data_IF_046753360661
#
_entry.id   IF_046753360661
#
_cell.length_a   1.000
_cell.length_b   1.000
_cell.length_c   1.000
_cell.angle_alpha   90.00
_cell.angle_beta   90.00
_cell.angle_gamma   90.00
#
_symmetry.space_group_name_H-M   'P 1'
#
loop_
_entity.id
_entity.type
_entity.pdbx_description
1 polymer ?
#
# COMPACT_ATOMS: atom_id res chain seq x y z
N UNK A 1 24.59 1.43 -8.18
CA UNK A 1 25.66 1.16 -7.75
C UNK A 1 25.47 0.52 -6.84
N UNK A 2 26.36 -0.98 -6.52
CA UNK A 2 26.74 -1.73 -5.35
C UNK A 2 27.60 -0.89 -4.23
N UNK A 3 26.75 -1.18 -2.62
CA UNK A 3 27.43 -0.53 -1.74
C UNK A 3 29.07 -1.43 -1.58
N UNK A 4 29.91 -0.90 -1.88
CA UNK A 4 31.44 -1.02 -1.70
C UNK A 4 31.81 -1.56 -0.02
N UNK A 5 31.92 -3.18 -0.55
CA UNK A 5 32.45 -3.83 0.79
C UNK A 5 34.16 -4.02 1.60
N UNK A 6 34.25 -4.21 2.71
CA UNK A 6 35.96 -4.42 2.89
C UNK A 6 35.51 -6.22 3.15
N UNK A 7 36.47 -6.91 3.49
CA UNK A 7 36.87 -8.25 3.48
C UNK A 7 35.76 -8.81 4.66
N UNK A 8 35.59 -8.36 5.70
CA UNK A 8 34.77 -8.68 6.93
C UNK A 8 33.38 -8.52 6.54
N UNK A 9 33.16 -7.21 6.07
CA UNK A 9 31.29 -6.78 5.36
C UNK A 9 31.06 -8.07 4.47
N UNK A 10 31.73 -8.37 3.62
CA UNK A 10 31.61 -9.13 2.54
C UNK A 10 31.55 -10.75 3.13
N UNK A 11 32.36 -10.85 3.82
CA UNK A 11 32.15 -12.85 4.75
C UNK A 11 30.56 -12.40 5.51
N UNK A 12 30.38 -11.44 6.41
CA UNK A 12 28.85 -11.39 6.52
C UNK A 12 28.11 -11.40 5.63
N UNK A 13 28.33 -10.25 4.69
CA UNK A 13 26.88 -10.52 3.59
C UNK A 13 26.88 -12.01 2.88
N UNK A 14 27.47 -12.65 2.92
CA UNK A 14 28.10 -13.98 2.17
C UNK A 14 27.58 -15.07 3.70
N UNK A 15 27.54 -15.01 4.48
CA UNK A 15 27.21 -15.92 5.51
C UNK A 15 25.15 -15.43 5.64
N UNK A 16 25.05 -14.32 5.54
CA UNK A 16 23.66 -13.73 5.72
C UNK A 16 22.71 -14.40 4.22
N UNK A 17 23.20 -14.06 3.09
CA UNK A 17 22.57 -14.69 1.81
C UNK A 17 22.38 -16.54 2.03
N UNK A 18 23.44 -16.69 2.51
CA UNK A 18 23.52 -18.43 2.76
C UNK A 18 22.38 -18.51 3.26
N UNK A 19 22.25 -18.06 4.74
CA UNK A 19 21.18 -18.33 5.69
C UNK A 19 19.53 -17.66 5.10
N UNK A 20 19.45 -16.84 4.58
CA UNK A 20 18.47 -16.48 3.87
C UNK A 20 18.04 -17.43 2.76
N UNK A 21 18.95 -17.61 1.51
CA UNK A 21 18.55 -18.43 0.59
C UNK A 21 18.02 -19.83 1.17
N UNK A 22 18.49 -20.69 2.50
CA UNK A 22 17.91 -21.59 2.98
C UNK A 22 16.61 -21.13 3.99
N UNK A 23 16.39 -20.61 4.20
CA UNK A 23 14.55 -20.09 4.77
C UNK A 23 14.07 -19.97 3.44
N UNK A 24 14.70 -19.48 2.69
CA UNK A 24 13.49 -19.06 1.55
C UNK A 24 13.17 -20.72 0.67
N UNK A 25 14.25 -21.40 0.72
CA UNK A 25 13.53 -22.58 0.46
C UNK A 25 12.93 -23.62 1.26
N UNK A 26 13.00 -23.34 2.83
CA UNK A 26 11.83 -24.01 3.76
C UNK A 26 10.85 -23.58 3.66
N UNK A 27 10.79 -22.16 2.84
CA UNK A 27 9.22 -21.28 2.86
C UNK A 27 8.51 -22.41 1.38
N UNK A 28 9.59 -22.63 0.49
CA UNK A 28 8.88 -23.27 -0.47
C UNK A 28 8.80 -24.61 -0.40
N UNK A 29 9.57 -25.06 0.54
CA UNK A 29 9.52 -26.67 0.66
C UNK A 29 9.41 -27.69 2.18
N UNK A 30 8.78 -26.57 3.07
CA UNK A 30 9.04 -27.18 4.59
C UNK A 30 10.38 -28.02 4.99
N UNK A 31 11.32 -27.76 4.64
CA UNK A 31 12.70 -28.51 4.53
C UNK A 31 13.26 -28.47 6.02
N UNK A 32 12.26 -27.70 7.16
CA UNK A 32 13.36 -27.49 8.46
C UNK A 32 12.10 -27.47 9.19
N UNK A 33 12.84 -27.93 10.30
CA UNK A 33 11.81 -27.81 11.63
C UNK A 33 11.55 -26.10 12.42
N UNK A 34 10.96 -26.38 13.55
CA UNK A 34 10.50 -24.78 13.88
C UNK A 34 11.91 -24.44 14.56
N UNK A 35 12.21 -25.50 15.51
CA UNK A 35 14.09 -25.16 15.77
C UNK A 35 15.05 -24.62 15.07
N UNK A 36 14.81 -25.29 14.08
CA UNK A 36 15.93 -24.59 13.24
C UNK A 36 15.62 -23.65 12.48
N UNK A 37 14.31 -23.15 12.31
CA UNK A 37 13.89 -21.63 11.64
C UNK A 37 14.15 -20.40 12.97
N UNK A 38 13.89 -20.83 13.79
CA UNK A 38 14.30 -20.13 14.85
C UNK A 38 15.75 -19.61 14.87
N UNK A 39 16.91 -20.99 14.77
CA UNK A 39 18.08 -21.03 14.90
C UNK A 39 18.79 -20.17 13.95
N UNK A 40 17.74 -20.39 12.49
CA UNK A 40 18.16 -19.44 11.57
C UNK A 40 17.73 -18.01 11.70
N UNK A 41 16.85 -17.47 11.99
CA UNK A 41 16.07 -16.12 12.55
C UNK A 41 17.67 -15.44 13.66
N UNK A 42 17.45 -16.61 14.64
CA UNK A 42 18.86 -15.52 15.33
C UNK A 42 20.52 -15.66 14.84
N UNK A 43 20.73 -16.16 14.08
CA UNK A 43 21.90 -16.27 13.38
C UNK A 43 21.96 -14.80 12.73
N UNK A 44 20.82 -15.32 11.66
CA UNK A 44 20.49 -13.92 10.74
C UNK A 44 20.51 -12.61 11.37
N UNK A 45 19.90 -12.45 12.70
CA UNK A 45 19.54 -11.48 13.35
C UNK A 45 20.91 -10.97 14.13
N UNK A 46 22.16 -11.51 14.40
CA UNK A 46 23.09 -10.85 14.48
C UNK A 46 24.04 -10.54 13.52
N UNK A 47 23.77 -11.74 12.74
CA UNK A 47 24.82 -11.32 11.09
C UNK A 47 24.83 -10.24 10.59
N UNK A 48 22.98 -9.90 10.06
CA UNK A 48 22.85 -8.97 9.36
C UNK A 48 22.41 -7.11 10.58
N UNK A 49 22.91 -7.25 12.05
CA UNK A 49 22.73 -6.13 12.56
C UNK A 49 24.15 -5.94 12.16
N UNK A 50 25.05 -7.11 12.50
CA UNK A 50 26.66 -6.35 12.44
C UNK A 50 26.62 -5.53 11.73
N UNK A 51 26.42 -6.39 10.17
CA UNK A 51 26.65 -6.04 8.70
C UNK A 51 25.97 -4.44 8.83
N UNK A 52 25.03 -4.23 9.45
CA UNK A 52 24.21 -3.16 9.26
C UNK A 52 25.38 -1.85 9.91
N UNK A 53 25.49 -2.24 11.16
CA UNK A 53 26.15 -1.43 12.15
C UNK A 53 27.52 -0.39 11.29
N UNK A 54 28.22 -1.59 10.79
CA UNK A 54 29.69 -1.54 10.15
C UNK A 54 29.14 -0.59 8.78
N UNK A 55 28.24 -0.61 8.17
CA UNK A 55 28.12 0.43 6.64
C UNK A 55 27.85 2.01 7.17
N UNK A 56 28.76 2.62 6.12
CA UNK A 56 27.98 3.86 6.12
C UNK A 56 28.33 4.59 4.85
N UNK A 57 27.31 5.59 4.91
CA UNK A 57 25.90 5.09 5.57
C UNK A 57 25.56 4.22 5.80
N UNK A 58 24.49 4.42 6.78
CA UNK A 58 23.32 3.26 7.49
C UNK A 58 23.15 2.79 6.35
N UNK A 59 22.64 1.38 6.32
CA UNK A 59 21.26 1.09 5.23
C UNK A 59 20.20 1.70 5.98
N UNK A 60 19.17 2.04 4.99
CA UNK A 60 17.73 2.23 4.66
C UNK A 60 16.93 1.64 4.41
N UNK A 61 16.08 1.03 5.39
CA UNK A 61 15.23 0.20 5.08
C UNK A 61 13.23 0.82 5.01
N UNK A 62 12.67 0.14 4.22
CA UNK A 62 11.13 0.49 4.16
C UNK A 62 10.30 0.95 5.49
N UNK A 63 10.09 2.18 5.46
CA UNK A 63 8.99 2.59 6.67
C UNK A 63 8.61 1.93 7.20
N UNK A 64 7.71 1.19 6.28
CA UNK A 64 6.26 0.30 7.28
C UNK A 64 6.97 -1.09 7.73
N UNK A 65 7.91 -1.80 7.47
CA UNK A 65 8.56 -2.48 8.21
C UNK A 65 9.36 -2.04 9.50
N UNK A 66 10.06 -0.68 9.86
CA UNK A 66 9.90 -0.48 11.09
C UNK A 66 9.00 -0.01 11.93
N UNK A 67 7.72 0.65 11.38
CA UNK A 67 6.65 0.65 11.79
C UNK A 67 6.12 -0.71 12.57
N UNK A 68 5.67 -1.66 11.63
CA UNK A 68 5.50 -2.95 11.77
C UNK A 68 6.05 -3.79 12.66
N UNK A 69 7.14 -3.35 13.13
CA UNK A 69 8.55 -4.13 14.16
C UNK A 69 8.28 -3.29 14.84
N UNK A 70 8.04 -2.04 15.44
CA UNK A 70 7.59 -1.45 16.60
C UNK A 70 9.16 -1.35 16.85
N UNK A 71 10.40 -1.22 16.19
CA UNK A 71 11.70 -1.35 17.06
C UNK A 71 12.76 -0.56 15.73
N UNK A 72 13.85 0.67 16.26
CA UNK A 72 14.78 1.00 15.12
C UNK A 72 15.34 -0.79 14.45
N UNK A 73 16.45 -0.07 13.04
CA UNK A 73 17.26 -1.60 12.66
C UNK A 73 18.51 -1.41 13.64
N UNK A 74 18.72 -0.19 14.16
CA UNK A 74 19.89 -0.43 14.83
C UNK A 74 19.63 -1.44 16.27
N UNK A 75 18.43 -1.56 16.49
CA UNK A 75 17.90 -3.09 17.60
C UNK A 75 17.89 -4.50 17.20
N UNK A 76 19.29 -5.03 17.49
CA UNK A 76 19.89 -6.75 16.80
C UNK A 76 18.24 -7.29 16.74
N UNK A 77 16.95 -7.21 17.50
CA UNK A 77 16.03 -8.31 17.33
C UNK A 77 15.29 -7.87 15.84
N UNK A 78 15.32 -6.44 15.33
CA UNK A 78 14.91 -5.73 13.87
C UNK A 78 15.35 -6.62 13.15
N UNK A 79 16.58 -7.46 13.19
CA UNK A 79 16.96 -8.58 11.63
C UNK A 79 16.73 -9.86 12.15
N UNK A 80 16.03 -9.94 13.66
CA UNK A 80 15.36 -11.71 13.79
C UNK A 80 13.96 -11.98 13.00
N UNK A 81 14.17 -11.76 12.10
CA UNK A 81 12.93 -11.93 10.93
C UNK A 81 13.67 -11.58 9.13
N UNK A 82 13.21 -12.29 8.41
CA UNK A 82 13.25 -13.06 7.20
C UNK A 82 13.64 -11.49 6.23
N UNK A 83 12.79 -10.54 6.14
CA UNK A 83 12.36 -9.33 5.28
C UNK A 83 13.42 -8.37 5.65
N UNK A 84 13.23 -7.82 6.90
CA UNK A 84 14.75 -7.03 6.91
C UNK A 84 15.93 -7.55 6.80
N UNK A 85 16.47 -8.62 6.69
CA UNK A 85 17.71 -9.44 6.08
C UNK A 85 17.69 -9.40 4.46
N UNK A 86 16.21 -9.48 4.14
CA UNK A 86 16.63 -9.51 2.56
C UNK A 86 16.49 -8.05 2.07
N UNK A 87 15.60 -6.84 2.24
CA UNK A 87 16.00 -5.33 2.66
C UNK A 87 18.09 -5.06 2.71
N UNK A 88 17.98 -5.51 4.23
CA UNK A 88 19.70 -5.25 3.70
C UNK A 88 20.55 -5.95 2.93
N UNK A 89 20.13 -7.08 2.28
CA UNK A 89 21.05 -7.63 1.32
C UNK A 89 20.82 -6.78 -0.25
N UNK A 90 19.21 -6.25 -0.64
CA UNK A 90 19.04 -5.70 -1.75
C UNK A 90 19.57 -4.22 -1.65
N UNK A 91 19.68 -3.81 -0.46
CA UNK A 91 20.29 -2.19 0.01
C UNK A 91 22.21 -2.76 -0.90
N UNK A 92 22.53 -3.23 -0.62
CA UNK A 92 24.07 -3.74 -1.00
C UNK A 92 24.23 -3.75 -2.60
N UNK A 93 23.26 -4.38 -2.60
CA UNK A 93 23.31 -4.50 -4.43
C UNK A 93 22.58 -2.96 -5.28
N UNK A 94 21.44 -2.48 -4.50
CA UNK A 94 21.52 -0.93 -5.01
C UNK A 94 21.01 -0.07 -3.46
N UNK A 95 21.65 0.83 -3.26
CA UNK A 95 21.29 1.85 -1.91
C UNK A 95 19.74 2.35 -2.34
N UNK A 96 19.48 2.58 -3.45
CA UNK A 96 17.86 2.59 -3.70
C UNK A 96 16.80 1.89 -3.49
N UNK A 97 17.02 0.42 -3.34
CA UNK A 97 16.24 -0.61 -3.38
C UNK A 97 15.02 -0.25 -2.34
N UNK A 98 15.36 -0.04 -1.38
CA UNK A 98 14.38 0.28 -0.03
C UNK A 98 13.84 1.62 0.27
N UNK A 99 14.35 2.31 -1.00
CA UNK A 99 13.17 3.33 -1.06
C UNK A 99 11.88 4.01 -0.71
N UNK A 100 11.14 4.60 0.51
CA UNK A 100 9.78 4.02 0.33
C UNK A 100 9.31 4.91 -1.26
N UNK A 101 8.23 4.16 -1.62
CA UNK A 101 7.56 4.95 -2.71
C UNK A 101 7.02 6.57 -2.33
N UNK A 102 7.36 7.13 -2.95
CA UNK A 102 6.99 8.57 -3.41
C UNK A 102 5.46 8.82 -3.71
N UNK A 103 4.27 9.15 -2.75
CA UNK A 103 3.32 9.50 -3.56
C UNK A 103 3.12 10.93 -4.90
N UNK A 104 2.95 10.67 -5.21
CA UNK A 104 2.82 11.94 -6.19
C UNK A 104 1.40 12.43 -6.87
N UNK A 105 0.42 11.73 -6.18
CA UNK A 105 -1.12 12.09 -6.73
C UNK A 105 -1.54 12.35 -5.52
N UNK A 106 -0.89 13.03 -4.87
CA UNK A 106 -1.77 14.41 -3.88
C UNK A 106 -2.02 15.42 -4.23
N UNK A 107 -3.03 16.06 -4.52
CA UNK A 107 -3.50 17.18 -5.26
C UNK A 107 -3.69 16.80 -6.76
N UNK A 108 -4.14 15.85 -7.13
CA UNK A 108 -4.52 14.94 -8.21
C UNK A 108 -5.97 15.49 -7.94
N UNK A 109 -6.27 15.54 -9.45
CA UNK A 109 -8.05 15.29 -9.57
C UNK A 109 -8.45 14.10 -10.61
N UNK A 110 -9.31 13.42 -9.85
CA UNK A 110 -9.74 11.75 -10.80
C UNK A 110 -11.35 12.46 -10.92
N UNK A 111 -11.63 11.52 -12.14
CA UNK A 111 -13.07 11.33 -12.27
C UNK A 111 -13.89 10.52 -11.74
N UNK A 112 -14.84 10.11 -10.94
CA UNK A 112 -15.66 8.92 -10.28
C UNK A 112 -17.15 9.32 -11.16
N UNK A 113 -17.04 8.27 -12.18
CA UNK A 113 -18.22 8.02 -13.41
C UNK A 113 -19.27 7.75 -12.60
N UNK A 114 -20.70 7.94 -12.88
CA UNK A 114 -21.12 6.85 -11.98
C UNK A 114 -22.75 6.69 -12.42
N UNK A 115 -23.08 5.78 -13.09
CA UNK A 115 -24.61 5.52 -13.65
C UNK A 115 -25.64 6.45 -12.80
N UNK A 116 -26.86 7.19 -13.32
CA UNK A 116 -27.55 7.67 -12.46
C UNK A 116 -29.07 6.99 -12.75
N UNK A 117 -29.80 6.42 -12.65
CA UNK A 117 -31.30 6.22 -13.42
C UNK A 117 -32.64 7.33 -13.34
N UNK A 118 -32.07 8.41 -12.10
CA UNK A 118 -32.83 9.44 -12.33
C UNK A 118 -32.95 10.11 -13.72
N UNK A 119 -31.55 10.41 -14.12
CA UNK A 119 -31.44 11.20 -15.22
C UNK A 119 -30.99 10.00 -16.79
N UNK A 120 -30.85 9.10 -16.22
CA UNK A 120 -30.52 7.82 -17.47
C UNK A 120 -28.83 7.82 -18.43
N UNK A 121 -27.94 8.68 -17.63
CA UNK A 121 -26.97 8.90 -18.45
C UNK A 121 -26.18 8.51 -17.13
N UNK A 122 -24.43 9.03 -17.42
CA UNK A 122 -23.74 9.03 -16.33
C UNK A 122 -23.51 9.97 -16.26
N UNK A 123 -23.34 10.69 -14.36
CA UNK A 123 -22.34 11.85 -13.76
C UNK A 123 -21.55 11.63 -13.59
N UNK A 124 -20.27 12.64 -13.31
CA UNK A 124 -18.91 12.74 -13.23
C UNK A 124 -18.74 13.73 -11.70
N UNK A 125 -18.69 12.70 -10.94
CA UNK A 125 -18.05 13.42 -9.66
C UNK A 125 -16.49 13.79 -9.52
N UNK A 126 -15.71 14.95 -9.32
CA UNK A 126 -14.30 15.14 -9.48
C UNK A 126 -14.09 15.17 -8.04
N UNK A 127 -12.77 14.17 -8.38
CA UNK A 127 -12.00 13.76 -6.41
C UNK A 127 -10.50 14.61 -6.65
N UNK A 128 -10.65 15.85 -5.85
CA UNK A 128 -9.29 15.46 -5.35
C UNK A 128 -8.48 14.71 -4.19
N UNK A 129 -7.62 14.14 -4.17
CA UNK A 129 -7.05 13.51 -3.42
C UNK A 129 -6.02 14.83 -2.96
N UNK A 130 -6.30 14.38 -0.93
CA UNK A 130 -5.96 15.30 -0.34
C UNK A 130 -5.07 14.64 0.89
N UNK A 131 -4.39 15.02 1.75
CA UNK A 131 -3.76 14.73 3.00
C UNK A 131 -4.75 14.01 3.71
N UNK A 132 -5.94 14.58 3.96
CA UNK A 132 -6.83 14.44 4.96
C UNK A 132 -7.92 13.17 4.34
N UNK A 133 -7.91 13.33 3.19
CA UNK A 133 -8.68 12.22 2.19
C UNK A 133 -8.84 12.68 0.82
N UNK A 134 -10.59 12.48 0.32
CA UNK A 134 -10.84 13.27 -1.00
C UNK A 134 -11.82 14.21 -1.08
N UNK A 135 -11.56 15.44 -1.59
CA UNK A 135 -12.57 16.32 -1.44
C UNK A 135 -13.32 16.36 -2.63
N UNK A 136 -14.25 16.36 -2.42
CA UNK A 136 -15.47 15.97 -3.53
C UNK A 136 -16.41 16.94 -4.09
N UNK A 137 -16.36 17.03 -5.47
CA UNK A 137 -16.57 18.43 -5.92
C UNK A 137 -17.66 17.93 -6.90
N UNK A 138 -18.82 18.41 -6.63
CA UNK A 138 -20.47 18.30 -7.53
C UNK A 138 -20.36 19.53 -8.44
N UNK A 139 -21.68 19.50 -9.52
CA UNK A 139 -22.31 21.47 -9.99
C UNK A 139 -22.15 22.59 -8.12
N UNK A 140 -22.70 21.62 -7.31
CA UNK A 140 -23.62 22.42 -5.93
C UNK A 140 -22.45 22.39 -4.91
N UNK A 141 -21.41 21.26 -4.97
CA UNK A 141 -20.43 21.36 -3.59
C UNK A 141 -18.92 20.97 -4.12
N UNK A 142 -18.22 21.54 -3.18
CA UNK A 142 -17.06 21.26 -3.12
C UNK A 142 -16.05 21.30 -1.18
N UNK A 143 -16.34 20.19 -1.24
CA UNK A 143 -16.41 19.52 0.32
C UNK A 143 -15.20 18.26 0.94
N UNK A 144 -14.59 18.65 1.76
CA UNK A 144 -13.46 17.44 2.20
C UNK A 144 -14.59 16.46 3.18
N UNK A 145 -13.90 15.28 2.25
CA UNK A 145 -14.09 13.88 3.06
C UNK A 145 -13.28 13.61 3.73
N UNK A 146 -13.35 12.18 4.28
CA UNK A 146 -12.36 11.26 4.79
C UNK A 146 -11.44 10.87 3.72
N UNK A 147 -10.66 9.39 4.42
CA UNK A 147 -9.83 8.91 2.92
C UNK A 147 -10.85 7.56 2.27
N UNK A 148 -11.91 7.21 2.95
CA UNK A 148 -12.98 6.75 2.88
C UNK A 148 -14.08 7.84 1.96
N UNK A 149 -13.83 9.05 1.79
CA UNK A 149 -14.63 10.28 1.42
C UNK A 149 -16.04 10.19 1.68
N UNK A 150 -15.64 9.73 3.24
CA UNK A 150 -17.26 9.89 4.19
C UNK A 150 -17.04 11.25 4.92
N UNK A 151 -18.54 12.20 5.45
CA UNK A 151 -19.54 11.51 4.65
C UNK A 151 -20.15 12.30 3.36
N UNK A 152 -19.06 12.99 2.39
CA UNK A 152 -19.05 13.81 1.24
C UNK A 152 -19.60 12.94 -0.01
N UNK A 153 -19.05 12.06 -0.12
CA UNK A 153 -18.84 11.34 -1.69
C UNK A 153 -20.04 10.33 -1.50
N UNK A 154 -20.98 9.78 -0.29
CA UNK A 154 -21.93 9.04 -0.12
C UNK A 154 -23.09 10.20 -0.01
N UNK A 155 -23.44 11.56 0.43
CA UNK A 155 -24.06 12.39 0.47
C UNK A 155 -24.27 12.91 -0.58
N UNK A 156 -23.44 13.26 -1.84
CA UNK A 156 -23.28 13.51 -3.11
C UNK A 156 -24.40 12.65 -3.98
N UNK A 157 -23.93 11.15 -3.64
CA UNK A 157 -24.71 9.89 -4.56
C UNK A 157 -25.74 9.90 -4.06
N UNK A 158 -25.97 10.56 -2.94
CA UNK A 158 -27.76 10.26 -2.17
C UNK A 158 -28.44 11.74 -2.85
N UNK A 159 -28.25 12.62 -2.56
CA UNK A 159 -28.87 13.83 -3.18
C UNK A 159 -28.99 13.42 -4.47
N UNK A 160 -28.32 13.11 -5.44
CA UNK A 160 -28.74 12.49 -6.88
C UNK A 160 -29.11 10.65 -7.30
N UNK A 161 -30.08 10.53 -6.10
CA UNK A 161 -30.55 9.83 -5.52
C UNK A 161 -29.96 8.48 -6.32
N UNK A 162 -28.66 8.53 -6.35
CA UNK A 162 -28.08 6.85 -6.40
C UNK A 162 -28.11 5.80 -5.52
N UNK A 163 -28.31 4.92 -5.83
CA UNK A 163 -27.95 3.38 -5.20
C UNK A 163 -26.23 2.90 -4.74
N UNK A 164 -26.09 2.68 -3.77
CA UNK A 164 -24.75 2.54 -4.04
C UNK A 164 -24.48 1.25 -2.70
N UNK A 165 -23.34 0.41 -2.53
CA UNK A 165 -22.60 -0.12 -1.62
C UNK A 165 -22.59 -0.11 -0.46
N UNK A 166 -22.76 -0.75 0.50
CA UNK A 166 -22.58 -0.41 1.76
C UNK A 166 -21.16 0.07 1.96
N UNK A 167 -20.06 -0.88 1.87
CA UNK A 167 -18.67 -0.88 1.91
C UNK A 167 -17.89 0.07 1.07
N UNK A 168 -18.50 1.00 -0.03
CA UNK A 168 -18.01 2.13 -0.74
C UNK A 168 -16.97 3.23 0.09
N UNK A 169 -16.98 3.16 1.48
CA UNK A 169 -15.98 4.24 2.02
C UNK A 169 -14.54 2.94 2.37
N UNK A 170 -15.24 1.93 2.62
CA UNK A 170 -13.55 0.96 2.36
C UNK A 170 -12.74 0.38 1.37
N UNK A 171 -13.74 0.61 0.18
CA UNK A 171 -13.00 0.90 -1.12
C UNK A 171 -12.42 2.44 -1.10
N UNK A 172 -13.21 3.10 -1.44
CA UNK A 172 -12.28 4.92 -1.52
C UNK A 172 -11.36 4.68 -0.26
N UNK A 173 -11.38 4.03 0.75
CA UNK A 173 -10.20 4.42 1.77
C UNK A 173 -8.92 3.39 1.46
N UNK A 174 -8.94 2.03 0.81
CA UNK A 174 -7.99 1.10 0.33
C UNK A 174 -7.44 1.93 -1.05
N UNK A 175 -8.26 2.71 -1.95
CA UNK A 175 -7.63 3.27 -3.28
C UNK A 175 -6.47 4.42 -2.25
N UNK A 176 -6.96 5.36 -1.49
CA UNK A 176 -6.09 6.50 -1.05
C UNK A 176 -5.11 5.78 0.06
N UNK A 177 -5.18 4.98 0.74
CA UNK A 177 -3.62 4.01 1.50
C UNK A 177 -2.95 3.32 0.39
N UNK A 178 -3.47 2.56 -0.72
CA UNK A 178 -2.55 2.06 -1.77
C UNK A 178 -1.74 3.25 -2.63
N UNK A 179 -2.77 3.74 -2.68
CA UNK A 179 -1.71 5.34 -3.37
C UNK A 179 -0.75 5.75 -3.03
N UNK A 180 -0.71 5.85 -1.57
CA UNK A 180 0.62 6.47 -0.68
C UNK A 180 1.47 5.21 -0.54
N UNK A 181 1.45 4.13 0.05
CA UNK A 181 1.97 3.23 0.30
C UNK A 181 2.70 2.12 -0.93
N UNK A 182 2.18 2.54 -2.21
CA UNK A 182 2.66 2.14 -3.49
C UNK A 182 3.12 2.98 -4.33
N UNK A 183 3.30 4.30 -4.01
CA UNK A 183 3.54 5.60 -5.10
C UNK A 183 2.98 5.12 -6.40
N UNK A 184 1.54 4.73 -6.13
CA UNK A 184 0.60 4.45 -7.64
C UNK A 184 0.37 6.01 -8.35
N UNK A 185 0.71 5.77 -9.34
CA UNK A 185 0.99 6.73 -10.53
C UNK A 185 -1.07 7.32 -10.72
N UNK A 186 -1.19 8.29 -11.23
CA UNK A 186 -2.30 8.94 -11.56
C UNK A 186 -3.29 8.10 -12.49
N UNK A 187 -3.10 7.32 -13.22
CA UNK A 187 -3.69 6.89 -14.13
C UNK A 187 -3.86 5.13 -13.44
N UNK A 188 -3.36 4.51 -12.48
CA UNK A 188 -3.43 3.80 -11.79
C UNK A 188 -4.41 4.26 -10.47
N UNK A 189 -4.53 5.09 -10.08
CA UNK A 189 -5.70 5.72 -9.25
C UNK A 189 -6.88 5.85 -9.62
N UNK A 190 -6.67 6.18 -11.15
CA UNK A 190 -7.98 6.51 -11.84
C UNK A 190 -8.41 4.74 -12.43
N UNK A 191 -7.70 4.32 -12.41
CA UNK A 191 -8.18 2.92 -12.84
C UNK A 191 -9.04 2.29 -11.88
N UNK A 192 -8.31 2.40 -10.31
CA UNK A 192 -9.32 1.55 -9.56
C UNK A 192 -10.77 2.47 -9.12
N UNK A 193 -10.35 3.67 -9.23
CA UNK A 193 -11.84 4.62 -9.20
C UNK A 193 -12.37 4.21 -10.15
N UNK A 194 -12.38 4.03 -11.32
CA UNK A 194 -13.10 3.65 -12.46
C UNK A 194 -13.94 2.35 -11.89
N UNK A 195 -12.98 1.29 -11.47
CA UNK A 195 -13.72 -0.02 -11.05
C UNK A 195 -14.98 0.32 -10.05
N UNK A 196 -14.56 1.17 -8.92
CA UNK A 196 -15.22 0.86 -7.89
C UNK A 196 -16.20 2.07 -8.40
N UNK A 197 -16.06 3.00 -8.81
CA UNK A 197 -17.53 3.48 -9.84
C UNK A 197 -18.50 2.64 -10.90
N UNK A 198 -17.85 1.85 -11.64
CA UNK A 198 -18.86 0.81 -12.14
C UNK A 198 -19.51 -0.10 -11.39
N UNK A 199 -18.78 -0.51 -10.62
CA UNK A 199 -19.20 -1.09 -9.08
C UNK A 199 -20.57 -0.54 -8.46
N UNK A 200 -20.55 0.96 -8.42
CA UNK A 200 -21.71 1.75 -7.80
C UNK A 200 -22.44 1.87 -8.95
N UNK A 201 -22.25 1.87 -9.94
CA UNK A 201 -23.36 1.78 -11.09
C UNK A 201 -24.00 0.61 -11.45
N UNK A 202 -23.29 -0.18 -11.11
CA UNK A 202 -24.16 -1.60 -11.38
C UNK A 202 -25.10 -1.83 -10.29
N UNK A 203 -24.92 -1.30 -9.03
CA UNK A 203 -25.48 -1.17 -7.85
C UNK A 203 -26.73 -1.03 -8.37
N UNK A 204 -27.08 0.68 -8.52
CA UNK A 204 -27.80 1.60 -8.95
C UNK A 204 -28.85 0.63 -10.21
N UNK A 205 -28.08 0.49 -10.89
CA UNK A 205 -28.68 -0.02 -12.23
C UNK A 205 -29.56 -1.43 -12.34
N UNK A 206 -29.36 -2.06 -10.67
CA UNK A 206 -29.98 -3.55 -10.33
C UNK A 206 -30.65 -2.53 -9.13
N UNK A 207 -30.82 -1.28 -8.99
CA UNK A 207 -32.07 -0.98 -7.90
C UNK A 207 -33.02 -1.18 -8.88
N UNK A 208 -34.41 -2.17 -7.79
CA UNK A 208 -36.17 -1.87 -8.10
C UNK A 208 -36.34 -0.73 -7.90
N UNK A 209 -36.76 -0.21 -9.65
CA UNK A 209 -37.23 0.70 -10.38
C UNK A 209 -38.63 0.95 -10.94
N UNK A 210 -39.27 -0.19 -10.62
CA UNK A 210 -40.35 -0.60 -11.72
C UNK A 210 -41.66 -0.77 -10.28
N UNK A 211 -42.81 -0.05 -10.77
CA UNK A 211 -43.67 -0.69 -10.04
C UNK A 211 -44.13 0.62 -9.07
N UNK A 212 -44.34 -0.24 -7.88
CA UNK A 212 -44.90 0.46 -6.97
C UNK A 212 -43.02 1.35 -5.95
N UNK A 213 -41.87 0.65 -6.78
CA UNK A 213 -40.52 1.59 -6.57
C UNK A 213 -40.28 2.69 -7.79
N UNK A 214 -41.07 3.03 -9.00
CA UNK A 214 -41.15 4.01 -9.93
C UNK A 214 -41.13 5.68 -9.02
N UNK A 215 -40.20 6.04 -9.18
CA UNK A 215 -39.92 7.64 -8.50
C UNK A 215 -39.54 8.26 -9.18
#
# INVERSE_FOLDING_TARGET
>A
MPVELNAHQEELRQQLQTDVDELREHFRNETLSREQVQKYLARMGRIAHELHMSLNPHPTHHRHMIENRGMSATDPRFYEHFHPCEDLLDYLQDPTANDDPIDHTIGDIFNFRVWTNRWGHYDTYRLTRTQDGWNVQTMSLSEQGDKGGEPILQHALTNDSVSYPRTLDSKMYTIWEQAKNLGLTHDQVQAALDEVAEWVSTTERNTPNRGIFNY
#
